data_IF_280700881189
#
_entry.id   IF_280700881189
#
_cell.length_a   1.000
_cell.length_b   1.000
_cell.length_c   1.000
_cell.angle_alpha   90.00
_cell.angle_beta   90.00
_cell.angle_gamma   90.00
#
_symmetry.space_group_name_H-M   'P 1'
#
loop_
_entity.id
_entity.type
_entity.pdbx_description
1 polymer ?
#
# COMPACT_ATOMS: atom_id res chain seq x y z
N UNK A 1 2.98 17.37 -18.44
CA UNK A 1 2.43 15.80 -17.96
C UNK A 1 1.39 15.32 -18.45
N UNK A 2 1.24 14.36 -19.52
CA UNK A 2 0.12 13.39 -19.72
C UNK A 2 0.83 11.94 -20.22
N UNK A 3 0.35 11.15 -19.53
CA UNK A 3 1.59 10.00 -19.94
C UNK A 3 0.30 9.19 -19.46
N UNK A 4 0.12 8.78 -20.72
CA UNK A 4 -1.32 7.75 -21.27
C UNK A 4 -1.13 6.67 -20.54
N UNK A 5 -0.41 5.83 -19.96
CA UNK A 5 -0.54 4.75 -18.96
C UNK A 5 -1.46 4.99 -17.46
N UNK A 6 -1.02 6.43 -17.38
CA UNK A 6 -2.04 6.46 -15.92
C UNK A 6 -3.42 6.59 -16.29
N UNK A 7 -3.70 5.67 -14.78
CA UNK A 7 -5.30 6.04 -14.78
C UNK A 7 -5.67 7.13 -14.37
N UNK A 8 -6.81 7.83 -14.65
CA UNK A 8 -7.41 8.82 -14.21
C UNK A 8 -7.54 8.97 -12.59
N UNK A 9 -7.35 7.95 -11.86
CA UNK A 9 -7.76 7.68 -10.11
C UNK A 9 -6.35 8.26 -9.81
N UNK A 10 -5.12 7.51 -10.43
CA UNK A 10 -3.90 7.65 -9.68
C UNK A 10 -3.24 8.85 -10.11
N UNK A 11 -3.81 9.30 -11.53
CA UNK A 11 -3.42 10.58 -12.17
C UNK A 11 -4.05 11.75 -11.10
N UNK A 12 -4.87 11.88 -10.32
CA UNK A 12 -5.65 12.77 -9.36
C UNK A 12 -4.91 12.47 -8.32
N UNK A 13 -4.58 11.56 -7.74
CA UNK A 13 -3.94 10.96 -6.44
C UNK A 13 -2.77 11.76 -6.49
N UNK A 14 -2.01 11.76 -7.66
CA UNK A 14 -0.28 12.31 -8.21
C UNK A 14 -0.61 13.79 -7.88
N UNK A 15 -1.81 14.12 -8.48
CA UNK A 15 -1.55 15.98 -7.92
C UNK A 15 -2.00 16.69 -6.84
N UNK A 16 -3.34 15.74 -6.35
CA UNK A 16 -3.58 15.93 -4.97
C UNK A 16 -2.04 16.12 -4.25
N UNK A 17 -1.27 15.34 -4.03
CA UNK A 17 -0.10 15.04 -3.26
C UNK A 17 1.16 16.48 -3.80
N UNK A 18 1.03 16.38 -4.53
CA UNK A 18 1.73 17.46 -5.15
C UNK A 18 3.01 16.37 -5.94
N UNK A 19 3.22 15.72 -6.36
CA UNK A 19 4.01 14.61 -7.08
C UNK A 19 3.72 14.94 -8.45
N UNK A 20 2.68 15.41 -8.85
CA UNK A 20 2.73 15.63 -10.33
C UNK A 20 2.69 17.08 -11.20
N UNK A 21 3.27 18.03 -10.09
CA UNK A 21 3.09 19.29 -10.15
C UNK A 21 3.92 20.28 -9.94
N UNK A 22 5.05 21.37 -10.25
CA UNK A 22 5.92 21.96 -10.00
C UNK A 22 5.74 22.34 -8.86
N UNK A 23 4.61 22.85 -8.63
CA UNK A 23 3.78 23.46 -7.26
C UNK A 23 3.14 22.74 -6.41
N UNK A 24 4.13 22.73 -5.13
CA UNK A 24 3.81 21.66 -4.00
C UNK A 24 2.50 22.32 -3.70
N UNK A 25 1.54 21.41 -3.29
CA UNK A 25 0.38 21.38 -2.57
C UNK A 25 0.84 21.64 -0.93
N UNK A 26 0.70 23.37 -0.86
CA UNK A 26 1.70 23.31 0.81
C UNK A 26 0.40 22.73 1.91
N UNK A 27 -0.72 22.48 1.17
CA UNK A 27 -2.05 22.22 2.40
C UNK A 27 -1.73 20.84 2.50
N UNK A 28 -2.03 20.17 1.54
CA UNK A 28 -2.37 19.06 1.70
C UNK A 28 -0.93 18.46 2.46
N UNK A 29 0.67 18.67 2.15
CA UNK A 29 1.45 18.41 2.54
C UNK A 29 1.35 18.91 3.83
N UNK A 30 0.99 20.12 4.38
CA UNK A 30 1.06 20.49 6.02
C UNK A 30 -0.51 19.93 6.60
N UNK A 31 -1.63 19.27 6.15
CA UNK A 31 -2.32 18.30 6.87
C UNK A 31 -1.68 17.01 6.94
N UNK A 32 -0.79 16.31 5.75
CA UNK A 32 -0.19 15.20 5.71
C UNK A 32 0.81 14.90 7.33
N UNK A 33 1.93 16.11 7.52
CA UNK A 33 2.75 16.44 8.33
C UNK A 33 2.04 16.62 9.59
N UNK A 34 1.32 17.39 9.71
CA UNK A 34 -0.15 18.06 11.14
C UNK A 34 -0.73 16.58 11.84
N UNK A 35 -0.79 15.55 10.68
CA UNK A 35 -1.43 14.24 11.51
C UNK A 35 -0.69 13.53 11.80
N UNK A 36 0.57 13.18 11.41
CA UNK A 36 1.82 12.55 11.87
C UNK A 36 1.90 13.23 13.41
N UNK A 37 1.89 14.72 13.57
CA UNK A 37 2.67 15.10 14.83
C UNK A 37 1.56 15.25 15.55
N UNK A 38 0.61 15.04 15.62
CA UNK A 38 -0.95 14.60 16.87
C UNK A 38 -1.12 13.21 16.81
N UNK A 39 -1.04 12.12 16.39
CA UNK A 39 -1.53 10.93 16.43
C UNK A 39 0.20 10.11 17.20
N UNK A 40 0.66 10.46 16.33
CA UNK A 40 2.17 9.72 17.32
C UNK A 40 2.07 9.27 18.83
N UNK A 41 2.37 10.57 19.40
CA UNK A 41 2.81 10.98 20.49
C UNK A 41 1.61 10.19 21.31
N UNK A 42 0.41 10.22 20.95
CA UNK A 42 -0.59 9.75 21.70
C UNK A 42 -1.07 8.36 21.80
N UNK A 43 -0.72 7.73 20.78
CA UNK A 43 -0.84 6.02 20.31
C UNK A 43 0.68 5.55 20.82
N UNK A 44 1.51 6.26 21.25
CA UNK A 44 2.72 5.55 22.06
C UNK A 44 2.43 6.04 23.51
N UNK A 45 1.71 7.00 24.10
CA UNK A 45 1.17 7.71 25.21
C UNK A 45 0.55 6.05 25.83
N UNK A 46 -0.62 6.20 24.52
CA UNK A 46 -1.70 4.89 25.29
C UNK A 46 -1.19 3.68 25.06
N UNK A 47 -0.15 3.48 24.44
CA UNK A 47 0.36 2.05 24.35
C UNK A 47 1.49 1.79 25.75
N UNK A 48 1.74 2.51 26.37
CA UNK A 48 3.01 2.79 27.74
C UNK A 48 1.86 2.95 29.36
N UNK A 49 0.59 3.51 28.46
CA UNK A 49 -0.22 3.41 30.02
C UNK A 49 -1.33 2.38 29.57
N UNK A 50 -1.32 1.41 28.86
CA UNK A 50 -2.08 0.05 28.80
C UNK A 50 -1.42 -1.35 29.06
N UNK A 51 -0.05 -0.86 29.10
CA UNK A 51 0.89 -2.24 29.19
C UNK A 51 0.42 -3.13 30.16
N UNK A 52 -0.51 -2.66 31.33
CA UNK A 52 -0.77 -3.86 32.17
C UNK A 52 -2.18 -5.03 31.53
N UNK A 53 -2.21 -4.70 30.36
CA UNK A 53 -3.93 -5.28 30.21
C UNK A 53 -3.35 -5.79 28.47
N UNK A 54 -2.65 -7.07 28.05
CA UNK A 54 -2.10 -8.01 26.84
C UNK A 54 -3.20 -7.75 25.63
N UNK A 55 -4.07 -7.80 25.99
CA UNK A 55 -5.04 -8.06 24.82
C UNK A 55 -5.48 -6.08 24.27
N UNK A 56 -5.59 -5.53 25.34
CA UNK A 56 -5.74 -4.32 25.01
C UNK A 56 -4.14 -3.87 24.28
N UNK A 57 -3.22 -3.97 24.71
CA UNK A 57 -2.18 -3.75 24.42
C UNK A 57 -1.56 -4.33 22.90
N UNK A 58 -1.72 -5.47 22.34
CA UNK A 58 -1.70 -5.62 21.15
C UNK A 58 -2.46 -4.92 20.28
N UNK A 59 -3.50 -4.93 20.62
CA UNK A 59 -4.39 -4.40 19.75
C UNK A 59 -4.12 -2.92 19.71
N UNK A 60 -3.40 -2.07 20.44
CA UNK A 60 -3.18 -0.47 20.30
C UNK A 60 -1.82 -0.95 19.54
N UNK A 61 -0.80 -1.84 20.00
CA UNK A 61 0.66 -2.14 19.21
C UNK A 61 0.18 -2.06 17.75
N UNK A 62 -0.95 -2.91 17.08
CA UNK A 62 -1.30 -2.91 15.92
C UNK A 62 -1.73 -2.00 15.00
N UNK A 63 -2.12 -0.99 16.06
CA UNK A 63 -2.09 0.60 15.24
C UNK A 63 -1.06 1.36 14.95
N UNK A 64 -0.30 1.44 16.06
CA UNK A 64 0.94 2.16 16.49
C UNK A 64 2.39 1.51 15.07
N UNK A 65 2.14 0.34 14.56
CA UNK A 65 2.82 0.03 14.02
C UNK A 65 2.30 -0.31 12.62
N UNK A 66 1.11 0.12 12.41
CA UNK A 66 0.24 0.63 10.80
C UNK A 66 0.86 1.98 10.93
N UNK A 67 0.73 2.90 11.59
CA UNK A 67 1.10 4.62 11.94
C UNK A 67 2.34 4.19 11.39
N UNK A 68 3.44 3.62 11.68
CA UNK A 68 4.86 3.95 11.80
C UNK A 68 5.29 3.54 10.27
N UNK A 69 4.55 2.02 9.71
CA UNK A 69 4.96 1.97 8.14
C UNK A 69 3.99 2.89 7.55
N UNK A 70 2.96 3.82 7.49
CA UNK A 70 2.68 4.70 6.91
C UNK A 70 3.19 5.72 6.72
N UNK A 71 3.72 6.19 7.88
CA UNK A 71 4.51 7.37 8.05
C UNK A 71 6.17 7.34 7.49
N UNK A 72 6.75 6.08 7.26
CA UNK A 72 7.99 5.76 6.93
C UNK A 72 7.55 5.56 5.14
N UNK A 73 6.69 5.16 4.38
CA UNK A 73 6.28 5.68 3.33
C UNK A 73 5.61 6.50 3.39
N UNK A 74 5.24 7.90 3.25
CA UNK A 74 5.33 9.27 3.20
C UNK A 74 6.33 9.63 3.64
N UNK A 75 7.68 9.70 4.05
CA UNK A 75 8.84 9.78 4.14
C UNK A 75 9.73 9.07 3.08
N UNK A 76 9.52 8.16 2.70
CA UNK A 76 10.43 7.75 1.51
C UNK A 76 9.69 8.40 0.61
N UNK A 77 8.81 8.57 0.16
CA UNK A 77 8.10 9.30 -0.79
C UNK A 77 8.21 10.92 -0.54
N UNK A 78 8.20 11.95 0.16
CA UNK A 78 8.50 12.98 0.30
C UNK A 78 9.93 13.29 0.21
N UNK A 79 10.92 12.33 0.58
CA UNK A 79 12.52 12.56 -0.18
C UNK A 79 12.83 11.75 -1.25
N UNK A 80 11.92 10.70 -1.70
CA UNK A 80 12.60 10.73 -2.76
C UNK A 80 11.53 11.45 -4.08
N UNK A 81 10.66 12.31 -3.75
CA UNK A 81 10.38 12.74 -5.08
C UNK A 81 10.67 13.68 -6.36
N UNK A 82 11.84 13.84 -5.54
CA UNK A 82 12.95 14.43 -7.12
C UNK A 82 12.97 13.51 -7.96
N UNK A 83 13.58 12.40 -7.34
CA UNK A 83 13.26 11.10 -8.29
C UNK A 83 12.53 10.22 -9.18
N UNK A 84 10.79 10.26 -8.60
CA UNK A 84 9.66 9.82 -8.55
C UNK A 84 9.22 10.75 -9.57
N UNK A 85 9.77 12.11 -9.80
CA UNK A 85 9.40 13.63 -10.81
C UNK A 85 9.81 13.13 -12.16
N UNK A 86 11.26 12.51 -11.77
CA UNK A 86 12.46 12.98 -13.36
C UNK A 86 11.72 11.56 -13.64
N UNK A 87 11.50 10.41 -13.07
CA UNK A 87 11.53 8.54 -13.75
C UNK A 87 9.49 9.23 -14.36
N UNK A 88 8.82 10.24 -14.01
CA UNK A 88 7.84 10.81 -14.80
C UNK A 88 7.95 11.28 -15.85
N UNK A 89 8.69 12.34 -16.03
CA UNK A 89 8.78 13.30 -17.07
C UNK A 89 10.09 12.63 -17.89
N UNK A 90 10.96 11.46 -17.73
CA UNK A 90 11.35 10.41 -18.16
C UNK A 90 10.48 9.45 -19.24
N UNK A 91 9.43 9.52 -18.43
CA UNK A 91 8.16 8.28 -19.29
C UNK A 91 7.53 9.07 -19.85
N UNK A 92 7.05 10.44 -19.74
CA UNK A 92 6.40 11.35 -20.47
C UNK A 92 7.08 11.66 -21.85
N UNK A 93 8.14 11.68 -21.75
CA UNK A 93 9.59 12.34 -22.72
C UNK A 93 9.71 10.79 -24.07
N UNK A 94 9.38 9.70 -23.39
CA UNK A 94 9.81 8.35 -24.06
C UNK A 94 8.37 8.44 -25.07
N UNK A 95 6.71 8.62 -24.48
CA UNK A 95 5.35 8.73 -24.59
C UNK A 95 5.19 9.61 -26.05
N UNK A 96 5.84 10.40 -26.03
CA UNK A 96 6.20 11.99 -26.99
C UNK A 96 6.94 11.49 -28.31
N UNK A 97 8.59 10.70 -28.13
CA UNK A 97 9.25 10.44 -28.53
C UNK A 97 8.97 9.47 -29.61
N UNK A 98 7.87 8.75 -29.11
CA UNK A 98 7.48 6.84 -29.89
C UNK A 98 6.22 7.32 -29.78
N UNK A 99 5.31 7.42 -30.73
CA UNK A 99 3.74 7.37 -30.84
C UNK A 99 3.48 6.17 -30.71
N UNK A 100 4.39 5.04 -31.71
CA UNK A 100 3.56 3.59 -32.09
C UNK A 100 4.02 2.84 -30.15
N UNK A 101 5.01 3.55 -29.36
CA UNK A 101 4.74 2.40 -28.17
C UNK A 101 3.15 2.54 -27.45
N UNK A 102 2.49 3.51 -27.45
CA UNK A 102 1.37 3.87 -27.06
C UNK A 102 0.32 2.48 -27.43
N UNK A 103 0.61 1.92 -29.26
CA UNK A 103 -0.07 0.71 -29.73
C UNK A 103 0.31 -0.15 -29.21
N UNK A 104 1.58 -0.61 -28.55
CA UNK A 104 2.09 -1.83 -27.99
C UNK A 104 1.71 -1.52 -26.58
N UNK A 105 1.05 -0.76 -26.54
CA UNK A 105 0.96 -1.17 -24.52
C UNK A 105 -0.74 -1.57 -24.54
N UNK A 106 -1.51 -1.18 -25.85
CA UNK A 106 -2.98 -1.12 -25.94
C UNK A 106 -2.84 -2.84 -26.43
N UNK A 107 -2.19 -3.34 -27.42
CA UNK A 107 -1.94 -4.57 -27.95
C UNK A 107 -1.70 -5.51 -26.80
N UNK A 108 -0.71 -5.02 -25.58
CA UNK A 108 -0.14 -5.65 -24.66
C UNK A 108 -1.24 -5.91 -23.76
N UNK A 109 -2.62 -5.31 -24.11
CA UNK A 109 -3.67 -5.80 -22.59
C UNK A 109 -4.28 -4.55 -21.86
N UNK A 110 -3.52 -3.94 -21.49
CA UNK A 110 -4.10 -2.74 -20.55
C UNK A 110 -3.62 -3.28 -19.20
N UNK A 111 -2.82 -4.20 -18.81
CA UNK A 111 -3.01 -5.12 -17.76
C UNK A 111 -2.31 -4.12 -16.61
N UNK A 112 -1.42 -3.12 -16.30
CA UNK A 112 -1.26 -2.35 -15.48
C UNK A 112 -2.21 -0.91 -15.11
N UNK A 113 -3.02 -0.81 -16.19
CA UNK A 113 -4.04 0.01 -15.82
C UNK A 113 -5.40 -0.43 -15.00
N UNK A 114 -5.76 -2.20 -15.56
CA UNK A 114 -6.49 -2.66 -15.06
C UNK A 114 -6.05 -3.02 -13.94
N UNK A 115 -5.38 -3.60 -13.55
CA UNK A 115 -4.69 -3.62 -12.21
C UNK A 115 -4.32 -2.71 -11.29
N UNK A 116 -3.86 -1.36 -11.41
CA UNK A 116 -4.03 -0.19 -10.23
C UNK A 116 -5.88 0.38 -10.94
N UNK A 117 -7.25 0.16 -11.35
CA UNK A 117 -7.92 -0.18 -11.16
C UNK A 117 -8.78 -0.70 -10.14
N UNK A 118 -8.37 -2.02 -10.22
CA UNK A 118 -8.70 -3.17 -9.30
C UNK A 118 -7.99 -2.57 -7.98
N UNK A 119 -7.01 -2.18 -7.53
CA UNK A 119 -6.39 -1.93 -6.39
C UNK A 119 -7.04 -0.92 -5.82
N UNK A 120 -7.05 0.42 -7.14
CA UNK A 120 -8.23 1.43 -6.26
C UNK A 120 -9.54 1.14 -6.04
N UNK A 121 -10.61 0.32 -6.93
CA UNK A 121 -11.76 -0.37 -6.03
C UNK A 121 -11.53 -1.29 -4.49
N UNK A 122 -10.78 -2.13 -4.66
CA UNK A 122 -10.34 -2.84 -3.46
C UNK A 122 -10.67 -1.77 -2.48
N UNK A 123 -9.49 -0.92 -2.33
CA UNK A 123 -9.68 0.14 -1.57
C UNK A 123 -10.40 1.01 -0.85
N UNK A 124 -11.39 1.49 -2.13
CA UNK A 124 -12.07 2.28 -2.11
C UNK A 124 -13.65 1.37 -1.13
N UNK A 125 -13.65 -0.13 -1.65
CA UNK A 125 -14.67 -0.68 -1.20
C UNK A 125 -14.36 -1.35 0.22
N UNK A 126 -13.33 -1.20 0.93
CA UNK A 126 -12.67 -1.47 2.04
C UNK A 126 -13.02 -0.37 3.02
N UNK A 127 -12.92 0.63 2.84
CA UNK A 127 -13.02 2.53 2.80
C UNK A 127 -14.68 2.37 3.35
N UNK A 128 -15.52 1.81 2.64
CA UNK A 128 -16.82 2.01 2.77
C UNK A 128 -17.55 1.16 3.42
N UNK A 129 -16.97 0.34 3.27
CA UNK A 129 -16.97 -0.74 4.64
C UNK A 129 -17.00 -0.20 5.86
N UNK A 130 -15.99 0.10 6.07
CA UNK A 130 -15.48 0.81 7.21
C UNK A 130 -16.24 2.48 7.48
N UNK A 131 -16.75 2.97 6.70
CA UNK A 131 -17.74 4.12 6.84
C UNK A 131 -19.56 3.42 7.16
N UNK A 132 -19.63 2.15 6.46
CA UNK A 132 -20.82 2.09 6.58
C UNK A 132 -20.98 1.47 8.80
N UNK A 133 -19.80 1.22 8.68
CA UNK A 133 -19.57 0.67 10.11
C UNK A 133 -19.75 1.66 11.45
N UNK A 134 -19.12 2.57 11.12
CA UNK A 134 -18.86 3.81 11.51
C UNK A 134 -20.47 4.78 11.53
N UNK A 135 -21.31 4.59 10.62
CA UNK A 135 -22.34 5.20 10.67
C UNK A 135 -23.45 4.16 11.44
N UNK A 136 -23.70 3.07 11.25
CA UNK A 136 -24.20 1.80 11.89
C UNK A 136 -24.03 2.30 13.91
N UNK A 137 -23.04 2.29 13.91
CA UNK A 137 -22.49 2.65 15.47
C UNK A 137 -22.64 3.91 15.60
N UNK A 138 -22.84 5.16 14.95
CA UNK A 138 -23.40 6.23 15.09
C UNK A 138 -25.05 6.83 15.50
N UNK A 139 -25.44 5.70 14.80
CA UNK A 139 -27.03 5.77 14.61
C UNK A 139 -27.72 5.02 16.03
N UNK A 140 -27.00 3.61 16.05
CA UNK A 140 -27.43 2.35 16.99
C UNK A 140 -27.18 3.10 18.45
N UNK A 141 -25.86 3.58 18.70
CA UNK A 141 -25.38 3.63 20.13
C UNK A 141 -25.98 5.37 20.51
N UNK A 142 -26.58 5.50 21.68
CA UNK A 142 -26.79 6.63 22.43
C UNK A 142 -25.40 7.09 22.85
N UNK A 143 -25.17 8.73 22.80
CA UNK A 143 -24.17 9.92 23.10
C UNK A 143 -23.38 9.63 24.34
N UNK A 144 -23.83 9.13 25.36
CA UNK A 144 -23.05 8.71 26.35
C UNK A 144 -22.30 7.33 26.79
N UNK A 145 -22.75 6.29 25.66
CA UNK A 145 -21.65 4.74 25.16
C UNK A 145 -21.24 5.11 24.20
N UNK A 146 -20.88 5.89 23.06
CA UNK A 146 -20.05 6.25 22.10
C UNK A 146 -18.64 6.43 22.37
N UNK A 147 -17.97 5.77 21.99
CA UNK A 147 -16.60 5.28 21.87
C UNK A 147 -16.05 6.24 21.02
N UNK A 148 -14.48 6.57 20.82
CA UNK A 148 -14.07 6.84 20.16
C UNK A 148 -13.30 5.78 18.62
N UNK A 149 -13.66 6.01 17.69
CA UNK A 149 -13.43 4.97 16.45
C UNK A 149 -12.16 4.64 16.55
N UNK A 150 -10.91 4.99 17.53
CA UNK A 150 -10.11 4.43 17.84
C UNK A 150 -10.45 4.47 19.31
N UNK A 151 -10.00 3.56 20.11
CA UNK A 151 -9.79 3.20 20.96
C UNK A 151 -8.70 4.18 22.10
N UNK A 152 -8.39 5.20 21.84
CA UNK A 152 -7.22 5.87 22.39
C UNK A 152 -7.57 7.01 23.48
N UNK A 153 -6.96 6.35 24.55
CA UNK A 153 -7.27 7.48 25.68
C UNK A 153 -6.68 8.68 25.08
N UNK A 154 -7.42 10.02 25.83
CA UNK A 154 -7.61 11.13 25.23
C UNK A 154 -7.49 11.84 26.21
N UNK A 155 -6.26 12.82 27.16
CA UNK A 155 -6.68 13.66 28.44
C UNK A 155 -7.10 14.75 28.74
N UNK A 156 -7.61 15.19 27.61
CA UNK A 156 -9.18 15.66 27.35
C UNK A 156 -10.96 14.80 27.66
N UNK A 157 -11.01 15.78 27.97
CA UNK A 157 -12.43 15.72 27.82
C UNK A 157 -13.10 15.84 26.54
N UNK A 158 -13.43 14.89 25.50
CA UNK A 158 -14.01 14.62 24.43
C UNK A 158 -14.81 14.57 24.47
N UNK A 159 -15.94 14.31 25.53
CA UNK A 159 -17.49 14.12 25.16
C UNK A 159 -18.30 15.23 24.74
N UNK A 160 -17.93 16.51 24.81
CA UNK A 160 -18.32 17.41 24.80
C UNK A 160 -18.76 18.04 23.23
N UNK A 161 -19.78 18.53 22.55
CA UNK A 161 -19.81 18.92 21.37
C UNK A 161 -19.65 20.76 21.41
N UNK A 162 -18.68 21.16 20.39
CA UNK A 162 -18.25 20.39 19.48
C UNK A 162 -16.63 19.58 19.12
N UNK A 163 -16.21 19.25 19.79
CA UNK A 163 -14.53 18.50 20.70
C UNK A 163 -14.94 17.73 19.84
N UNK A 164 -15.99 16.36 20.47
CA UNK A 164 -16.44 15.15 20.02
C UNK A 164 -16.51 15.21 18.57
N UNK A 165 -16.98 15.85 17.72
CA UNK A 165 -17.17 16.03 16.06
C UNK A 165 -16.07 16.65 15.26
N UNK A 166 -15.17 17.39 15.68
CA UNK A 166 -13.29 17.27 15.46
C UNK A 166 -12.74 16.41 15.37
N UNK A 167 -12.82 15.47 16.96
CA UNK A 167 -11.90 14.68 16.75
C UNK A 167 -12.28 13.49 15.98
N UNK A 168 -13.79 13.07 15.98
CA UNK A 168 -14.25 12.05 14.98
C UNK A 168 -14.10 12.22 13.35
N UNK A 169 -13.72 13.48 12.83
CA UNK A 169 -13.82 13.90 11.60
C UNK A 169 -12.11 13.26 11.47
N UNK A 170 -11.19 13.80 12.23
CA UNK A 170 -9.55 14.04 12.37
C UNK A 170 -9.38 12.53 12.70
N UNK A 171 -10.09 11.27 13.17
CA UNK A 171 -9.84 10.54 13.51
C UNK A 171 -10.43 9.55 12.01
N UNK A 172 -11.47 9.59 10.84
CA UNK A 172 -11.57 9.17 10.04
C UNK A 172 -10.78 9.42 8.67
N UNK A 173 -10.30 11.05 8.90
CA UNK A 173 -9.35 11.31 8.10
C UNK A 173 -7.91 10.14 8.16
N UNK A 174 -7.74 9.94 9.64
CA UNK A 174 -6.84 9.14 9.94
C UNK A 174 -7.17 7.06 9.32
N UNK A 175 -8.27 7.02 9.73
CA UNK A 175 -9.17 5.80 9.58
C UNK A 175 -8.83 5.57 7.86
N UNK A 176 -8.56 6.48 7.19
CA UNK A 176 -8.68 6.24 5.63
C UNK A 176 -6.93 5.99 5.48
N UNK A 177 -6.45 6.56 6.29
CA UNK A 177 -4.73 6.29 6.09
C UNK A 177 -4.17 5.17 6.17
N UNK A 178 -5.25 4.23 7.63
CA UNK A 178 -4.49 3.33 8.44
C UNK A 178 -4.96 2.48 7.72
N UNK A 179 -5.68 1.83 7.41
CA UNK A 179 -7.12 0.86 6.73
C UNK A 179 -6.44 -0.41 6.02
N UNK A 180 -5.02 -0.25 5.74
CA UNK A 180 -4.19 -0.98 4.56
C UNK A 180 -3.05 -2.15 5.38
N UNK A 181 -3.18 -1.58 6.74
CA UNK A 181 -1.80 -2.00 7.38
C UNK A 181 -2.41 -3.27 8.68
N UNK A 182 -3.42 -2.44 9.30
CA UNK A 182 -3.59 -2.95 10.74
C UNK A 182 -4.46 -4.15 10.94
N UNK A 183 -4.45 -5.01 9.73
CA UNK A 183 -5.42 -6.50 9.89
C UNK A 183 -4.53 -7.43 10.58
N UNK A 184 -3.12 -7.40 10.07
CA UNK A 184 -2.28 -8.66 10.75
C UNK A 184 -2.01 -8.93 11.93
N UNK A 185 -1.88 -7.93 13.05
CA UNK A 185 -1.93 -8.21 14.77
C UNK A 185 -3.28 -8.38 14.98
N UNK A 186 -4.34 -7.88 14.70
CA UNK A 186 -5.64 -7.73 14.84
C UNK A 186 -6.74 -9.03 15.03
N UNK A 187 -6.23 -10.07 13.96
CA UNK A 187 -6.82 -11.14 12.94
C UNK A 187 -5.96 -12.63 14.09
N UNK A 188 -4.58 -12.00 14.91
CA UNK A 188 -3.95 -12.55 15.84
C UNK A 188 -4.57 -13.18 17.15
N UNK A 189 -4.75 -12.38 17.65
CA UNK A 189 -5.36 -12.09 19.17
C UNK A 189 -6.92 -12.64 19.27
N UNK A 190 -7.82 -12.41 17.52
CA UNK A 190 -8.83 -12.62 17.79
C UNK A 190 -9.23 -14.44 17.71
N UNK A 191 -8.28 -14.67 16.79
CA UNK A 191 -8.59 -16.12 16.12
C UNK A 191 -8.35 -16.83 17.33
N UNK A 192 -7.56 -16.47 18.28
CA UNK A 192 -7.16 -17.29 19.79
C UNK A 192 -7.72 -17.21 21.11
N UNK A 193 -9.10 -16.29 20.81
CA UNK A 193 -9.87 -15.88 21.75
C UNK A 193 -11.70 -15.99 21.90
N UNK A 194 -12.01 -16.10 20.28
CA UNK A 194 -12.95 -15.78 19.61
C UNK A 194 -14.05 -17.26 19.12
N UNK A 195 -14.83 -17.73 19.91
CA UNK A 195 -15.61 -18.85 18.95
C UNK A 195 -16.99 -17.94 18.02
N UNK A 196 -16.95 -16.63 18.35
CA UNK A 196 -17.99 -15.75 17.29
C UNK A 196 -17.49 -15.73 15.73
N UNK A 197 -18.70 -16.72 14.97
CA UNK A 197 -18.94 -16.37 13.47
C UNK A 197 -19.04 -14.87 12.68
N UNK A 198 -19.60 -13.96 13.49
CA UNK A 198 -19.68 -12.88 13.18
C UNK A 198 -18.00 -11.87 13.29
N UNK A 199 -17.71 -11.86 13.85
CA UNK A 199 -15.84 -11.66 14.07
C UNK A 199 -14.98 -12.42 13.21
N UNK A 200 -14.76 -13.56 13.65
CA UNK A 200 -13.92 -14.22 12.45
C UNK A 200 -14.49 -13.65 10.60
N UNK A 201 -15.85 -13.21 9.77
CA UNK A 201 -16.18 -13.16 9.09
C UNK A 201 -15.32 -11.76 8.18
N UNK A 202 -15.27 -10.72 9.22
CA UNK A 202 -14.24 -9.59 9.80
C UNK A 202 -12.83 -9.81 9.94
N UNK A 203 -12.58 -10.61 9.86
CA UNK A 203 -11.36 -10.72 10.30
C UNK A 203 -10.39 -11.26 9.03
N UNK A 204 -11.58 -12.05 8.25
CA UNK A 204 -10.92 -13.12 7.18
C UNK A 204 -10.55 -11.66 6.07
N UNK A 205 -11.60 -10.75 6.03
CA UNK A 205 -11.79 -9.38 4.98
C UNK A 205 -10.65 -8.95 5.02
N UNK A 206 -10.38 -8.43 6.48
CA UNK A 206 -9.26 -7.20 6.79
C UNK A 206 -7.92 -8.47 6.27
N UNK A 207 -7.44 -9.84 6.42
CA UNK A 207 -6.30 -10.56 6.64
C UNK A 207 -6.22 -10.62 4.93
N UNK A 208 -7.45 -10.33 4.21
CA UNK A 208 -7.23 -10.88 2.52
C UNK A 208 -6.76 -9.46 2.26
N UNK A 209 -6.62 -7.97 3.03
CA UNK A 209 -6.58 -6.57 2.34
C UNK A 209 -5.09 -6.87 2.68
N UNK A 210 -4.62 -7.19 3.34
CA UNK A 210 -2.57 -6.81 3.82
C UNK A 210 -2.10 -7.69 3.01
N UNK A 211 -2.50 -9.59 2.82
CA UNK A 211 -2.34 -10.38 2.03
C UNK A 211 -2.31 -9.94 0.18
N UNK A 212 -3.18 -8.71 -0.07
CA UNK A 212 -3.75 -8.23 -1.50
C UNK A 212 -2.70 -7.00 -1.64
N UNK A 213 -2.49 -6.33 -0.68
CA UNK A 213 -1.36 -5.35 -0.45
C UNK A 213 0.42 -6.12 -1.37
N UNK A 214 0.55 -6.83 -0.18
CA UNK A 214 1.43 -7.55 -0.28
C UNK A 214 1.93 -8.37 -1.78
N UNK A 215 0.97 -9.19 -2.12
CA UNK A 215 0.58 -9.96 -3.28
C UNK A 215 1.25 -8.84 -4.37
N UNK A 216 0.36 -8.01 -4.08
CA UNK A 216 0.01 -6.57 -5.21
C UNK A 216 1.67 -6.22 -5.48
N UNK A 217 2.72 -5.83 -4.53
CA UNK A 217 4.10 -5.71 -5.26
C UNK A 217 4.98 -6.48 -5.87
N UNK A 218 4.96 -7.82 -5.52
CA UNK A 218 5.45 -9.11 -5.51
C UNK A 218 4.65 -9.72 -6.81
N UNK A 219 3.14 -9.50 -7.42
CA UNK A 219 2.96 -9.17 -9.00
C UNK A 219 3.45 -8.78 -9.64
N UNK A 220 3.69 -7.62 -9.46
CA UNK A 220 4.11 -6.43 -10.35
C UNK A 220 5.62 -6.57 -10.16
N UNK A 221 6.62 -6.84 -9.32
CA UNK A 221 7.87 -7.55 -9.34
C UNK A 221 8.05 -8.54 -10.04
N UNK A 222 7.12 -9.78 -10.07
CA UNK A 222 7.18 -10.91 -11.21
C UNK A 222 7.18 -10.73 -12.46
N UNK A 223 5.97 -9.75 -12.58
CA UNK A 223 5.81 -9.59 -13.92
C UNK A 223 7.20 -8.74 -14.71
N UNK A 224 7.62 -8.36 -13.97
CA UNK A 224 8.57 -7.05 -14.70
C UNK A 224 9.71 -8.31 -14.39
N UNK A 225 9.87 -9.35 -13.80
CA UNK A 225 11.26 -10.33 -14.41
C UNK A 225 10.56 -10.94 -15.60
N UNK A 226 9.61 -11.94 -15.33
CA UNK A 226 9.05 -12.47 -16.57
C UNK A 226 9.51 -11.47 -17.60
N UNK A 227 8.72 -9.89 -18.08
CA UNK A 227 9.27 -9.36 -19.29
C UNK A 227 10.26 -9.24 -19.50
N UNK A 228 11.85 -9.15 -18.37
CA UNK A 228 12.55 -8.49 -18.85
C UNK A 228 13.37 -9.99 -19.57
N UNK A 229 13.04 -11.21 -18.97
CA UNK A 229 13.71 -12.53 -19.74
C UNK A 229 13.26 -12.62 -20.76
N UNK A 230 12.12 -12.30 -21.07
CA UNK A 230 11.69 -12.41 -22.42
C UNK A 230 12.61 -11.39 -23.08
N UNK A 231 13.02 -10.51 -22.62
CA UNK A 231 13.50 -9.84 -24.31
C UNK A 231 15.15 -10.41 -25.12
N UNK A 232 15.72 -10.94 -23.95
CA UNK A 232 16.91 -11.99 -24.70
C UNK A 232 16.18 -12.71 -26.14
N UNK A 233 15.07 -13.74 -25.48
CA UNK A 233 15.03 -14.62 -26.28
C UNK A 233 13.85 -13.84 -28.04
N UNK A 234 13.20 -12.97 -27.86
CA UNK A 234 12.48 -11.79 -28.52
C UNK A 234 13.58 -11.12 -29.71
N UNK A 235 14.73 -10.63 -29.12
CA UNK A 235 15.74 -10.53 -29.83
C UNK A 235 16.73 -11.56 -30.75
N UNK A 236 16.61 -12.81 -30.09
CA UNK A 236 17.22 -13.65 -30.85
C UNK A 236 16.36 -14.05 -31.89
N UNK A 237 15.15 -14.42 -32.03
CA UNK A 237 13.88 -14.80 -32.60
C UNK A 237 14.01 -13.71 -33.90
N UNK A 238 14.75 -12.36 -33.99
CA UNK A 238 14.94 -11.53 -34.94
C UNK A 238 15.65 -12.12 -36.16
N UNK A 239 15.36 -11.82 -37.02
CA UNK A 239 15.96 -11.84 -38.65
C UNK A 239 17.22 -11.17 -38.22
N UNK A 240 18.09 -11.14 -37.62
CA UNK A 240 19.68 -10.50 -36.98
C UNK A 240 20.51 -10.93 -38.25
N UNK A 241 20.75 -12.31 -38.43
CA UNK A 241 21.88 -12.57 -39.47
C UNK A 241 21.33 -11.54 -41.02
N UNK A 242 20.29 -10.71 -41.73
CA UNK A 242 20.41 -10.72 -42.59
C UNK A 242 20.52 -8.78 -42.47
N UNK A 243 20.55 -8.06 -40.90
CA UNK A 243 20.76 -6.99 -40.56
C UNK A 243 21.76 -6.43 -41.02
N UNK A 244 21.89 -4.90 -40.82
CA UNK A 244 23.59 -4.52 -40.96
C UNK A 244 24.39 -4.90 -40.01
N UNK A 245 26.00 -4.89 -40.13
CA UNK A 245 26.67 -5.22 -39.11
C UNK A 245 26.92 -4.30 -37.87
N UNK A 246 26.16 -3.19 -37.83
CA UNK A 246 25.82 -2.44 -36.36
C UNK A 246 24.67 -2.98 -36.00
N UNK A 247 23.95 -3.40 -36.52
CA UNK A 247 22.44 -3.38 -36.11
C UNK A 247 22.92 -5.39 -35.52
N UNK A 248 23.43 -5.80 -35.87
CA UNK A 248 23.99 -7.43 -35.43
C UNK A 248 24.55 -7.00 -34.14
N UNK A 249 25.17 -6.03 -34.14
CA UNK A 249 26.87 -5.54 -32.36
C UNK A 249 25.55 -5.06 -31.87
N UNK A 250 24.76 -4.48 -32.43
CA UNK A 250 23.25 -3.73 -31.34
C UNK A 250 22.81 -5.20 -30.62
N UNK A 251 22.09 -5.92 -31.46
CA UNK A 251 21.17 -7.06 -30.97
C UNK A 251 22.25 -8.22 -30.11
N UNK A 252 23.55 -7.86 -30.36
CA UNK A 252 24.02 -9.19 -29.25
C UNK A 252 24.82 -8.68 -28.03
N UNK A 253 24.92 -6.87 -28.40
CA UNK A 253 24.83 -6.26 -26.82
C UNK A 253 23.36 -6.21 -26.05
N UNK A 254 22.58 -6.07 -26.55
CA UNK A 254 21.25 -5.82 -26.32
C UNK A 254 20.84 -7.48 -25.45
N UNK A 255 20.79 -8.78 -26.14
CA UNK A 255 21.20 -10.26 -25.33
C UNK A 255 22.33 -10.27 -24.49
N UNK A 256 23.11 -10.01 -24.71
CA UNK A 256 24.19 -10.01 -23.68
C UNK A 256 24.12 -9.04 -21.95
N UNK A 257 23.48 -7.50 -22.59
CA UNK A 257 22.93 -7.14 -21.05
C UNK A 257 21.43 -7.52 -20.68
N UNK A 258 20.63 -8.39 -21.58
CA UNK A 258 19.22 -8.96 -21.17
C UNK A 258 19.29 -10.35 -20.06
N UNK A 259 20.40 -10.91 -20.40
CA UNK A 259 20.71 -11.73 -19.82
C UNK A 259 21.04 -11.82 -17.92
N UNK A 260 21.25 -10.21 -17.94
CA UNK A 260 21.28 -9.75 -16.22
C UNK A 260 19.52 -8.92 -16.01
N UNK A 261 18.04 -9.72 -15.36
CA UNK A 261 17.45 -9.75 -15.45
C UNK A 261 16.92 -7.99 -14.75
N UNK A 262 15.92 -7.79 -14.67
CA UNK A 262 15.62 -6.44 -14.42
C UNK A 262 14.93 -6.86 -12.57
N UNK A 263 15.07 -6.42 -11.95
CA UNK A 263 14.61 -7.03 -10.45
C UNK A 263 14.51 -5.91 -9.89
N UNK A 264 13.31 -6.00 -8.89
CA UNK A 264 13.01 -4.84 -8.16
C UNK A 264 13.65 -5.50 -6.19
N UNK A 265 14.53 -5.03 -5.81
CA UNK A 265 14.89 -5.52 -4.36
C UNK A 265 14.66 -4.72 -3.46
N UNK A 266 13.88 -5.07 -2.42
CA UNK A 266 13.87 -4.52 -1.26
C UNK A 266 15.04 -4.59 -0.61
N UNK A 267 15.87 -3.47 -0.05
CA UNK A 267 17.01 -3.06 0.83
C UNK A 267 18.32 -3.74 0.23
N UNK A 268 18.16 -4.03 -1.14
CA UNK A 268 19.51 -4.56 -2.00
C UNK A 268 19.86 -6.41 -1.88
N UNK A 269 18.70 -6.95 -0.46
CA UNK A 269 19.01 -8.38 -0.07
C UNK A 269 17.79 -9.23 -0.67
N UNK A 270 16.30 -8.22 -0.64
CA UNK A 270 15.65 -9.21 -1.15
C UNK A 270 14.48 -8.75 -2.24
N UNK A 271 14.36 -9.91 -3.87
CA UNK A 271 13.57 -9.54 -4.35
C UNK A 271 11.97 -9.66 -4.71
N UNK A 272 11.49 -8.75 -5.43
CA UNK A 272 10.11 -8.98 -5.17
C UNK A 272 9.61 -9.49 -6.11
N UNK A 273 9.29 -11.00 -5.26
CA UNK A 273 8.78 -12.38 -6.41
C UNK A 273 7.37 -12.98 -5.57
N UNK A 274 7.16 -13.58 -6.43
CA UNK A 274 6.08 -14.34 -6.20
C UNK A 274 6.73 -15.78 -4.81
N UNK A 275 8.06 -15.65 -4.82
CA UNK A 275 8.92 -16.61 -4.46
C UNK A 275 8.74 -16.14 -2.64
N UNK A 276 9.09 -14.43 -2.84
CA UNK A 276 9.40 -14.06 -1.35
C UNK A 276 7.74 -13.68 -0.73
N UNK A 277 6.52 -13.35 -1.43
CA UNK A 277 5.27 -13.57 -0.99
C UNK A 277 4.88 -15.16 -0.80
N UNK A 278 5.05 -16.36 -1.13
CA UNK A 278 5.09 -17.70 -0.71
C UNK A 278 5.72 -17.83 0.89
N UNK A 279 7.08 -17.06 1.32
CA UNK A 279 7.79 -17.27 1.76
C UNK A 279 7.48 -16.28 3.26
N UNK A 280 6.82 -15.18 2.92
CA UNK A 280 5.95 -14.26 3.76
C UNK A 280 4.82 -15.31 4.60
N UNK A 281 4.09 -15.38 3.44
CA UNK A 281 2.78 -16.59 3.72
C UNK A 281 3.07 -17.45 4.44
N UNK A 282 4.15 -18.49 4.33
CA UNK A 282 4.49 -19.42 4.76
C UNK A 282 5.35 -19.20 6.53
N UNK A 283 6.04 -17.90 6.60
CA UNK A 283 6.52 -17.67 7.51
C UNK A 283 5.42 -17.11 8.96
N UNK A 284 4.47 -16.26 8.14
CA UNK A 284 3.02 -16.11 8.76
C UNK A 284 1.92 -17.07 9.73
N UNK A 285 1.85 -18.30 8.61
CA UNK A 285 1.29 -19.42 9.31
C UNK A 285 2.18 -20.27 9.94
N UNK A 286 3.14 -20.09 10.30
CA UNK A 286 4.01 -20.84 10.86
C UNK A 286 4.17 -20.49 12.21
N UNK A 287 4.42 -18.48 12.04
CA UNK A 287 3.84 -18.13 13.87
C UNK A 287 3.03 -18.41 14.14
N UNK A 288 1.67 -18.45 13.54
CA UNK A 288 0.17 -18.60 13.98
C UNK A 288 0.71 -19.92 14.68
N UNK A 289 0.41 -21.06 14.02
CA UNK A 289 1.01 -22.54 14.19
C UNK A 289 1.32 -22.77 15.75
N UNK A 290 2.61 -21.93 15.88
CA UNK A 290 3.50 -22.14 16.77
C UNK A 290 2.66 -21.06 18.44
N UNK A 291 2.04 -20.31 17.98
CA UNK A 291 1.60 -19.41 18.83
C UNK A 291 0.30 -20.34 19.26
N UNK A 292 -0.47 -21.01 18.61
CA UNK A 292 -2.05 -21.70 18.69
C UNK A 292 -1.39 -22.95 19.87
N UNK A 293 -0.18 -23.59 18.99
CA UNK A 293 0.60 -24.88 20.20
C UNK A 293 0.95 -24.31 21.42
N UNK A 294 1.12 -22.95 21.47
CA UNK A 294 1.64 -22.41 23.27
C UNK A 294 0.62 -22.20 24.36
N UNK A 295 -0.58 -22.39 23.16
CA UNK A 295 -1.74 -21.78 24.25
C UNK A 295 -2.90 -22.70 24.47
N UNK A 296 -3.10 -23.64 23.94
CA UNK A 296 -3.02 -24.97 23.76
C UNK A 296 -2.49 -26.29 24.67
#
# INVERSE_FOLDING_TARGET
MKIPIIGKPLEISLKLTGFWSDKVNKVVLALMWSSVLTTMPFSVWDAIRIRKNPLMLFDNLSVFLAQVLLYSKLLIFSYNRRLLRNLLREMENDFQSDPQLLRYIELSGNDPRRFCKYEFFVYLGASALFWVQIGFVYVAVPVEMREAVFKVYYPFDYKSSPVYEVLVLTQIIQGMLQCCIQAFSESLLIALISDDPTILVKFAGYYFCSCWQIFSFCLAGQRLLNKSDKIAMKMYETIWYKTSIKEIHAVAFIIKRSQKPLMLSVAKSTELSMVTFTQIMKTSFSCLSVLRACYN
#
